data_IF_411161274902
#
_entry.id   IF_411161274902
#
_cell.length_a   1.000
_cell.length_b   1.000
_cell.length_c   1.000
_cell.angle_alpha   90.00
_cell.angle_beta   90.00
_cell.angle_gamma   90.00
#
_symmetry.space_group_name_H-M   'P 1'
#
loop_
_entity.id
_entity.type
_entity.pdbx_description
1 polymer ?
#
# COMPACT_ATOMS: atom_id res chain seq x y z
N UNK A 1 -36.32 17.04 -72.64
CA UNK A 1 -36.00 15.18 -72.83
C UNK A 1 -34.69 15.70 -73.43
N UNK A 2 -33.31 14.89 -72.80
CA UNK A 2 -33.35 13.53 -71.67
C UNK A 2 -32.59 13.72 -71.20
N UNK A 3 -32.69 12.75 -69.79
CA UNK A 3 -32.18 12.45 -68.62
C UNK A 3 -30.91 11.99 -69.47
N UNK A 4 -29.61 11.80 -68.75
CA UNK A 4 -28.95 10.39 -67.72
C UNK A 4 -28.19 10.92 -66.82
N UNK A 5 -28.40 10.25 -65.63
CA UNK A 5 -27.29 9.77 -64.69
C UNK A 5 -27.02 8.65 -64.94
N UNK A 6 -25.58 8.65 -64.22
CA UNK A 6 -24.69 7.29 -63.96
C UNK A 6 -24.00 7.74 -62.55
N UNK A 7 -24.24 7.04 -61.94
CA UNK A 7 -23.87 6.29 -60.85
C UNK A 7 -22.11 6.73 -60.16
N UNK A 8 -22.48 7.38 -58.50
CA UNK A 8 -22.37 6.16 -57.15
C UNK A 8 -21.62 4.90 -57.54
N UNK A 9 -20.12 5.16 -56.86
CA UNK A 9 -19.71 3.80 -56.32
C UNK A 9 -19.08 4.48 -54.93
N UNK A 10 -19.79 4.08 -54.30
CA UNK A 10 -19.59 3.47 -52.69
C UNK A 10 -18.26 2.53 -52.56
N UNK A 11 -16.84 2.75 -52.09
CA UNK A 11 -16.54 2.35 -51.55
C UNK A 11 -16.41 1.51 -50.62
N UNK A 12 -17.13 0.23 -50.47
CA UNK A 12 -17.18 -0.11 -49.45
C UNK A 12 -15.65 -0.94 -48.36
N UNK A 13 -15.39 -0.06 -47.55
CA UNK A 13 -14.11 -0.10 -46.47
C UNK A 13 -14.53 -1.50 -45.65
N UNK A 14 -13.95 -2.63 -45.91
CA UNK A 14 -14.03 -3.85 -45.71
C UNK A 14 -12.90 -3.31 -43.97
N UNK A 15 -13.75 -3.04 -42.85
CA UNK A 15 -12.75 -3.33 -41.83
C UNK A 15 -12.59 -4.33 -41.37
N UNK A 16 -11.57 -4.87 -41.76
CA UNK A 16 -11.52 -6.38 -41.03
C UNK A 16 -11.29 -5.75 -39.14
N UNK A 17 -12.12 -5.85 -38.15
CA UNK A 17 -11.81 -5.56 -36.90
C UNK A 17 -10.42 -6.75 -36.66
N UNK A 18 -9.52 -6.41 -36.27
CA UNK A 18 -8.84 -7.27 -35.62
C UNK A 18 -8.73 -7.02 -34.36
N UNK A 19 -9.59 -7.82 -33.81
CA UNK A 19 -9.82 -7.65 -31.97
C UNK A 19 -8.52 -8.71 -31.76
N UNK A 20 -7.70 -7.89 -31.44
CA UNK A 20 -6.13 -8.45 -30.63
C UNK A 20 -6.70 -8.40 -29.28
N UNK A 21 -7.60 -9.72 -29.13
CA UNK A 21 -7.93 -10.35 -27.82
C UNK A 21 -6.54 -10.54 -27.45
N UNK A 22 -5.81 -9.26 -26.26
CA UNK A 22 -4.80 -9.50 -25.35
C UNK A 22 -5.14 -10.57 -24.54
N UNK A 23 -3.94 -11.47 -24.50
CA UNK A 23 -4.15 -13.07 -23.69
C UNK A 23 -4.28 -12.54 -22.35
N UNK A 24 -5.23 -11.76 -21.77
CA UNK A 24 -5.04 -11.20 -19.95
C UNK A 24 -4.57 -12.16 -19.47
N UNK A 25 -2.99 -11.58 -19.41
CA UNK A 25 -2.60 -12.16 -17.96
C UNK A 25 -3.20 -12.28 -16.89
N UNK A 26 -2.59 -13.76 -16.68
CA UNK A 26 -3.91 -13.97 -14.88
C UNK A 26 -3.50 -12.58 -13.65
N UNK A 27 -4.83 -12.38 -13.26
CA UNK A 27 -4.50 -11.43 -12.07
C UNK A 27 -3.68 -11.72 -10.87
N UNK A 28 -2.47 -11.26 -10.48
CA UNK A 28 -1.78 -10.78 -9.49
C UNK A 28 -2.24 -11.21 -8.22
N UNK A 29 -1.34 -12.05 -7.01
CA UNK A 29 -1.72 -12.29 -5.74
C UNK A 29 -2.54 -10.88 -5.15
N UNK A 30 -3.93 -11.02 -4.78
CA UNK A 30 -4.59 -10.13 -3.97
C UNK A 30 -5.10 -9.05 -4.98
N UNK A 31 -5.14 -9.61 -5.97
CA UNK A 31 -5.83 -8.79 -7.21
C UNK A 31 -7.01 -9.42 -7.35
N UNK A 32 -8.26 -8.02 -8.61
CA UNK A 32 -9.67 -8.70 -8.37
C UNK A 32 -9.25 -10.05 -9.74
N UNK A 33 -10.36 -11.18 -9.84
CA UNK A 33 -10.18 -11.96 -10.64
C UNK A 33 -11.60 -12.13 -11.15
N UNK A 34 -12.58 -11.82 -10.87
CA UNK A 34 -14.11 -11.95 -10.84
C UNK A 34 -14.68 -11.04 -10.01
N UNK A 35 -16.14 -11.38 -10.31
CA UNK A 35 -17.22 -10.50 -9.97
C UNK A 35 -18.09 -10.23 -11.11
N UNK A 36 -19.52 -9.43 -10.47
CA UNK A 36 -20.55 -8.86 -11.66
C UNK A 36 -19.92 -8.06 -12.58
N UNK A 37 -19.79 -7.50 -13.38
CA UNK A 37 -19.36 -6.62 -14.32
C UNK A 37 -17.94 -6.21 -14.79
N UNK A 38 -17.29 -7.56 -14.00
CA UNK A 38 -15.69 -7.78 -13.88
C UNK A 38 -15.46 -7.88 -15.35
N UNK A 39 -14.59 -7.02 -16.53
CA UNK A 39 -13.89 -7.44 -17.32
C UNK A 39 -12.47 -7.38 -17.82
N UNK A 40 -11.87 -7.94 -16.63
CA UNK A 40 -10.37 -8.11 -16.30
C UNK A 40 -10.32 -10.19 -16.43
N UNK A 41 -9.67 -10.49 -16.27
CA UNK A 41 -8.48 -11.62 -15.77
C UNK A 41 -9.51 -12.37 -14.87
N UNK A 42 -9.39 -13.66 -15.40
CA UNK A 42 -10.54 -14.73 -14.66
C UNK A 42 -10.03 -15.84 -13.84
N UNK A 43 -8.48 -15.81 -14.01
CA UNK A 43 -7.68 -16.44 -13.40
C UNK A 43 -6.44 -15.84 -12.46
N UNK A 44 -6.02 -16.50 -11.61
CA UNK A 44 -4.72 -16.19 -10.71
C UNK A 44 -3.43 -16.50 -10.94
N UNK A 45 -2.48 -15.23 -11.01
CA UNK A 45 -1.06 -15.95 -10.91
C UNK A 45 -0.49 -17.48 -10.28
N UNK A 46 0.16 -18.19 -10.43
CA UNK A 46 0.65 -19.61 -9.83
C UNK A 46 0.80 -19.46 -8.01
N UNK A 47 0.08 -19.82 -7.30
CA UNK A 47 0.44 -19.97 -6.15
C UNK A 47 -1.03 -19.03 -5.65
N UNK A 48 -1.86 -18.51 -5.96
CA UNK A 48 -2.76 -18.00 -5.69
C UNK A 48 -4.09 -18.81 -6.32
N UNK A 49 -5.04 -18.40 -5.48
CA UNK A 49 -6.76 -18.85 -6.25
C UNK A 49 -7.88 -18.03 -5.94
N UNK A 50 -8.71 -18.12 -7.28
CA UNK A 50 -9.61 -16.88 -7.39
C UNK A 50 -10.77 -17.41 -6.27
N UNK A 51 -11.15 -16.50 -5.46
CA UNK A 51 -11.59 -16.77 -4.22
C UNK A 51 -13.19 -15.09 -4.48
N UNK A 52 -14.40 -15.87 -4.37
CA UNK A 52 -15.61 -15.17 -4.36
C UNK A 52 -15.63 -14.98 -2.82
N UNK A 53 -16.48 -13.84 -2.50
CA UNK A 53 -17.10 -13.50 -1.37
C UNK A 53 -18.65 -13.14 -1.26
N UNK A 54 -19.18 -14.20 -0.67
CA UNK A 54 -20.57 -14.49 -0.21
C UNK A 54 -21.58 -12.85 -0.33
N UNK A 55 -21.01 -12.24 0.34
CA UNK A 55 -21.68 -11.07 0.81
C UNK A 55 -21.66 -10.30 -0.23
N UNK A 56 -20.71 -10.45 -1.37
CA UNK A 56 -20.22 -9.33 -2.64
C UNK A 56 -20.23 -9.75 -3.67
N UNK A 57 -21.43 -10.02 -4.67
CA UNK A 57 -20.96 -10.68 -6.10
C UNK A 57 -20.40 -10.05 -6.73
N UNK A 58 -19.64 -8.57 -6.61
CA UNK A 58 -18.89 -7.65 -7.57
C UNK A 58 -17.96 -8.01 -7.41
N UNK A 59 -17.60 -8.67 -6.45
CA UNK A 59 -15.82 -8.89 -6.64
C UNK A 59 -15.37 -9.94 -6.09
N UNK A 60 -14.37 -11.14 -6.80
CA UNK A 60 -13.58 -11.76 -6.38
C UNK A 60 -12.03 -11.16 -6.25
N UNK A 61 -10.96 -12.29 -5.54
CA UNK A 61 -10.27 -12.00 -5.30
C UNK A 61 -8.87 -13.07 -5.59
N UNK A 62 -8.47 -12.92 -6.12
CA UNK A 62 -6.55 -13.84 -5.91
C UNK A 62 -5.97 -13.72 -4.88
N UNK A 63 -6.61 -14.77 -3.73
CA UNK A 63 -6.43 -14.81 -2.25
C UNK A 63 -4.73 -15.93 -2.44
N UNK A 64 -3.55 -15.43 -1.97
CA UNK A 64 -2.80 -16.94 -1.68
C UNK A 64 -2.86 -18.09 -0.87
N UNK A 65 -2.31 -18.95 -1.61
CA UNK A 65 -2.98 -20.51 -1.07
C UNK A 65 -2.77 -20.64 0.69
N UNK A 66 -1.68 -20.06 0.73
CA UNK A 66 -0.98 -19.97 2.05
C UNK A 66 -2.18 -19.02 3.22
N UNK A 67 -3.01 -18.70 2.96
CA UNK A 67 -3.52 -17.72 3.41
C UNK A 67 -5.15 -18.22 3.67
N UNK A 68 -5.72 -19.37 2.59
CA UNK A 68 -6.78 -19.93 2.34
C UNK A 68 -6.48 -21.27 3.78
N UNK A 69 -5.61 -21.52 4.33
CA UNK A 69 -5.70 -22.37 4.82
C UNK A 69 -5.80 -22.34 6.17
N UNK A 70 -5.82 -21.04 6.53
CA UNK A 70 -5.71 -20.36 8.05
C UNK A 70 -7.44 -20.10 8.24
N UNK A 71 -8.07 -20.26 7.29
CA UNK A 71 -9.51 -20.44 7.74
C UNK A 71 -10.36 -21.70 8.12
N UNK A 72 -9.68 -22.53 7.97
CA UNK A 72 -10.11 -24.07 8.32
C UNK A 72 -9.47 -24.21 9.98
N UNK A 73 -8.64 -24.25 10.12
CA UNK A 73 -8.31 -24.37 11.51
C UNK A 73 -9.20 -24.42 12.73
N UNK A 74 -10.35 -23.67 12.70
CA UNK A 74 -11.56 -23.61 13.78
C UNK A 74 -12.89 -24.74 13.70
N UNK A 75 -12.59 -25.31 12.64
CA UNK A 75 -13.56 -26.37 12.77
C UNK A 75 -12.91 -27.99 13.89
N UNK A 76 -13.09 -27.63 15.11
CA UNK A 76 -12.88 -28.83 15.99
C UNK A 76 -13.26 -30.32 15.85
N UNK A 77 -12.34 -31.36 15.86
CA UNK A 77 -12.67 -32.23 16.34
C UNK A 77 -14.09 -32.44 16.98
N UNK A 78 -15.28 -33.43 16.26
CA UNK A 78 -16.27 -34.10 16.84
C UNK A 78 -15.54 -35.44 15.92
N UNK A 79 -15.06 -36.15 16.65
CA UNK A 79 -14.83 -37.90 16.56
C UNK A 79 -16.52 -38.42 16.22
N UNK A 80 -16.97 -38.72 14.96
CA UNK A 80 -18.39 -39.99 14.91
C UNK A 80 -17.96 -40.49 13.82
N UNK A 81 -18.05 -42.16 14.35
CA UNK A 81 -18.04 -42.89 13.75
C UNK A 81 -19.14 -43.18 12.17
N UNK A 82 -19.21 -43.39 10.89
CA UNK A 82 -20.02 -43.81 10.32
C UNK A 82 -19.25 -44.71 8.89
N UNK A 83 -19.74 -46.16 9.32
CA UNK A 83 -19.55 -47.31 8.46
C UNK A 83 -19.77 -47.28 7.22
N UNK A 84 -19.73 -48.29 6.07
CA UNK A 84 -20.35 -48.76 4.84
C UNK A 84 -19.54 -47.45 3.57
N UNK A 85 -19.27 -48.00 2.37
CA UNK A 85 -19.17 -49.57 1.86
C UNK A 85 -18.27 -49.13 0.79
N UNK A 86 -17.26 -50.47 0.18
CA UNK A 86 -16.42 -50.50 -0.12
C UNK A 86 -17.06 -50.39 -1.92
N UNK A 87 -16.60 -49.70 -2.84
CA UNK A 87 -16.69 -49.98 -4.17
C UNK A 87 -15.37 -49.99 -5.07
N UNK A 88 -14.38 -51.11 -5.14
CA UNK A 88 -13.17 -50.66 -6.26
C UNK A 88 -13.38 -50.23 -7.75
N UNK A 89 -12.82 -49.39 -8.21
CA UNK A 89 -12.90 -49.59 -9.93
C UNK A 89 -11.35 -49.33 -10.13
N UNK A 90 -10.75 -50.28 -10.55
CA UNK A 90 -9.52 -50.20 -11.26
C UNK A 90 -9.21 -49.64 -12.55
N UNK A 91 -7.83 -48.84 -12.58
CA UNK A 91 -7.50 -48.67 -13.88
C UNK A 91 -5.98 -47.97 -13.18
N UNK A 92 -5.50 -48.85 -13.83
CA UNK A 92 -3.73 -49.23 -14.24
C UNK A 92 -3.67 -48.20 -14.42
N UNK A 93 -1.71 -48.09 -13.82
CA UNK A 93 -0.95 -47.27 -14.42
C UNK A 93 0.00 -47.56 -15.40
N UNK A 94 0.33 -46.61 -15.83
CA UNK A 94 1.34 -46.64 -16.55
C UNK A 94 2.70 -45.27 -16.62
N UNK A 95 3.27 -46.20 -15.44
CA UNK A 95 5.04 -45.49 -15.41
C UNK A 95 5.59 -44.82 -16.67
N UNK A 96 6.39 -43.88 -17.00
CA UNK A 96 6.69 -43.85 -17.38
C UNK A 96 8.37 -43.14 -16.95
N UNK A 97 9.47 -43.64 -16.89
CA UNK A 97 10.51 -42.89 -16.83
C UNK A 97 11.48 -42.27 -17.27
N UNK A 98 12.04 -41.39 -17.67
CA UNK A 98 13.14 -40.42 -17.88
C UNK A 98 13.05 -39.47 -18.28
N UNK A 99 14.51 -38.12 -17.97
CA UNK A 99 15.96 -38.58 -17.74
C UNK A 99 16.41 -37.03 -17.21
N UNK A 100 17.06 -37.13 -16.40
CA UNK A 100 18.04 -35.54 -15.75
C UNK A 100 18.66 -35.15 -16.89
N UNK A 101 18.58 -33.78 -16.98
CA UNK A 101 19.77 -33.29 -17.68
C UNK A 101 19.95 -32.00 -16.81
N UNK A 102 21.04 -31.74 -15.99
CA UNK A 102 21.63 -30.34 -15.42
C UNK A 102 22.38 -29.83 -16.16
N UNK A 103 21.81 -28.39 -16.55
CA UNK A 103 22.83 -27.60 -17.72
C UNK A 103 22.95 -26.41 -16.32
N UNK A 104 24.29 -25.77 -16.17
CA UNK A 104 24.68 -24.94 -15.06
C UNK A 104 25.01 -24.09 -16.86
N UNK A 105 24.92 -22.22 -16.63
CA UNK A 105 25.18 -21.72 -17.25
C UNK A 105 25.15 -20.58 -16.51
N UNK A 106 26.22 -19.94 -15.73
CA UNK A 106 27.32 -19.45 -16.23
C UNK A 106 27.16 -17.58 -15.60
N UNK A 107 26.98 -17.01 -14.57
CA UNK A 107 27.76 -15.81 -14.20
C UNK A 107 28.64 -15.45 -14.90
N UNK A 108 28.02 -14.61 -15.87
CA UNK A 108 29.62 -13.38 -16.39
C UNK A 108 29.08 -11.80 -15.49
N UNK A 109 30.48 -12.06 -14.99
CA UNK A 109 31.01 -10.83 -14.31
C UNK A 109 31.55 -9.92 -14.96
N UNK A 110 31.20 -8.89 -15.63
CA UNK A 110 32.37 -7.38 -16.43
C UNK A 110 32.61 -6.40 -15.12
N UNK A 111 34.06 -6.64 -14.76
CA UNK A 111 34.90 -5.57 -14.08
C UNK A 111 35.01 -4.66 -15.49
N UNK A 112 34.79 -3.40 -15.64
CA UNK A 112 35.66 -2.44 -15.91
C UNK A 112 36.42 -1.07 -14.63
N UNK A 113 37.19 -0.98 -15.03
CA UNK A 113 38.01 -0.15 -14.17
C UNK A 113 38.84 0.76 -15.01
N UNK A 114 38.60 1.92 -14.15
CA UNK A 114 39.77 3.11 -14.59
C UNK A 114 39.97 3.69 -15.75
N UNK A 115 39.63 5.41 -15.33
CA UNK A 115 40.66 6.32 -15.48
C UNK A 115 40.28 7.72 -16.67
N UNK A 116 40.27 8.88 -15.90
CA UNK A 116 41.07 9.30 -16.11
C UNK A 116 40.30 11.07 -15.94
N UNK A 117 40.37 11.66 -14.18
CA UNK A 117 41.12 12.91 -14.26
C UNK A 117 41.40 14.46 -15.54
N UNK A 118 40.56 15.04 -14.66
CA UNK A 118 41.36 16.77 -15.03
C UNK A 118 40.30 17.83 -13.87
N UNK A 119 41.37 18.12 -13.44
CA UNK A 119 41.51 19.31 -12.65
C UNK A 119 41.42 20.34 -13.57
N UNK A 120 40.81 21.40 -13.38
CA UNK A 120 41.24 23.11 -13.18
C UNK A 120 40.51 24.08 -12.44
N UNK A 121 40.92 24.47 -11.26
CA UNK A 121 40.98 25.97 -10.68
C UNK A 121 39.82 26.59 -10.77
N UNK A 122 39.72 26.90 -9.62
CA UNK A 122 38.39 28.00 -8.89
C UNK A 122 39.13 29.55 -10.09
N UNK A 123 38.27 30.57 -10.28
CA UNK A 123 38.89 31.79 -9.05
C UNK A 123 38.18 32.50 -8.42
N UNK A 124 38.41 32.46 -7.01
CA UNK A 124 37.89 33.10 -5.89
C UNK A 124 37.49 34.60 -6.42
N UNK A 125 36.56 35.09 -5.26
CA UNK A 125 36.67 37.02 -5.38
C UNK A 125 36.18 37.06 -3.87
N UNK A 126 36.93 37.80 -3.32
CA UNK A 126 37.34 38.24 -2.02
C UNK A 126 36.50 39.61 -2.16
N UNK A 127 35.45 40.20 -1.06
CA UNK A 127 36.05 41.58 -0.43
C UNK A 127 34.36 41.49 0.69
N UNK A 128 34.87 41.43 1.59
CA UNK A 128 34.74 42.57 2.83
C UNK A 128 33.04 43.05 3.67
N UNK A 129 32.50 42.60 4.21
CA UNK A 129 33.24 42.97 6.13
C UNK A 129 31.76 43.89 5.86
N UNK A 130 31.08 44.02 6.76
CA UNK A 130 30.64 44.89 8.22
C UNK A 130 29.88 44.41 9.12
N UNK A 131 29.91 43.76 10.43
CA UNK A 131 29.11 44.28 11.50
C UNK A 131 29.40 45.47 12.09
N UNK A 132 27.82 45.89 12.99
CA UNK A 132 27.93 45.39 14.30
C UNK A 132 26.63 45.63 14.82
N UNK A 133 26.01 45.23 15.95
CA UNK A 133 26.84 45.19 17.41
C UNK A 133 25.70 44.35 18.35
N UNK A 134 26.93 44.16 19.20
CA UNK A 134 25.99 43.42 19.99
C UNK A 134 25.51 44.06 21.29
N UNK A 135 24.75 44.14 21.86
CA UNK A 135 24.69 44.90 23.30
C UNK A 135 24.36 44.55 24.60
N UNK A 136 24.95 44.11 25.33
CA UNK A 136 24.88 43.58 26.79
C UNK A 136 23.94 44.30 27.29
N UNK A 137 23.53 43.41 28.31
CA UNK A 137 22.66 43.64 29.56
C UNK A 137 22.76 42.49 30.59
N UNK A 138 22.99 42.53 31.70
CA UNK A 138 24.06 41.98 32.78
C UNK A 138 23.13 41.15 33.52
N UNK A 139 23.77 39.79 34.00
CA UNK A 139 23.24 39.30 35.42
C UNK A 139 22.46 39.74 36.26
N UNK A 140 21.91 38.82 36.53
CA UNK A 140 21.33 38.74 38.36
C UNK A 140 21.52 37.24 38.54
N UNK A 141 22.15 36.79 39.45
CA UNK A 141 21.99 35.63 39.63
C UNK A 141 21.13 35.00 40.90
N UNK A 142 20.36 33.91 40.91
CA UNK A 142 19.51 33.54 42.43
C UNK A 142 19.89 32.29 42.66
N UNK A 143 20.23 31.41 43.24
CA UNK A 143 20.82 30.11 43.17
C UNK A 143 19.94 29.77 44.67
N UNK A 144 18.60 28.72 44.49
CA UNK A 144 18.68 27.81 45.23
C UNK A 144 18.21 26.19 44.52
N UNK A 145 18.67 25.31 45.32
CA UNK A 145 18.18 23.69 45.51
C UNK A 145 18.04 22.73 44.43
N UNK A 146 19.22 21.57 44.33
CA UNK A 146 18.62 20.67 43.95
C UNK A 146 17.76 20.04 44.31
N UNK A 147 16.41 19.30 43.64
CA UNK A 147 15.51 18.47 44.52
C UNK A 147 15.52 17.02 43.27
N UNK A 148 15.91 16.37 43.63
CA UNK A 148 16.23 14.47 43.30
C UNK A 148 14.41 14.15 42.83
N UNK A 149 14.16 14.66 41.77
CA UNK A 149 12.80 14.54 41.04
C UNK A 149 13.48 12.77 40.33
N UNK A 150 12.81 11.80 40.87
CA UNK A 150 12.31 10.45 40.00
C UNK A 150 11.99 10.83 39.13
N UNK A 151 13.01 10.21 37.90
CA UNK A 151 12.09 10.31 36.38
C UNK A 151 10.87 9.26 36.55
N UNK A 152 9.99 9.52 36.96
CA UNK A 152 8.48 8.53 36.33
C UNK A 152 8.44 8.85 34.87
N UNK A 153 8.39 8.05 33.45
CA UNK A 153 8.05 8.51 32.39
C UNK A 153 6.67 8.86 32.88
N UNK A 154 5.85 10.02 32.49
CA UNK A 154 5.19 10.36 32.15
C UNK A 154 4.47 9.74 30.88
N UNK A 155 3.72 9.03 31.35
CA UNK A 155 2.91 8.18 30.24
C UNK A 155 1.91 9.01 29.82
N UNK A 156 2.20 10.04 28.83
CA UNK A 156 1.11 10.70 27.87
C UNK A 156 0.06 9.31 27.52
N UNK A 157 -0.91 10.00 28.16
CA UNK A 157 -2.31 8.96 27.66
C UNK A 157 -2.74 9.16 26.30
N UNK A 158 -1.79 8.22 26.16
CA UNK A 158 -2.25 7.35 24.45
C UNK A 158 -4.08 7.10 24.25
N UNK A 159 -4.45 7.70 23.33
CA UNK A 159 -5.68 7.12 22.94
C UNK A 159 -6.28 5.88 22.48
N UNK A 160 -4.95 5.01 22.77
CA UNK A 160 -4.91 3.50 22.20
C UNK A 160 -4.19 2.61 23.12
N UNK A 161 -4.36 1.23 23.41
CA UNK A 161 -3.79 0.48 24.13
C UNK A 161 -3.05 -0.87 23.23
N UNK A 162 -2.66 -1.80 24.10
CA UNK A 162 -2.19 -2.47 22.85
C UNK A 162 -3.01 -3.96 23.28
N UNK A 163 -3.58 -4.59 22.29
CA UNK A 163 -4.54 -5.38 22.15
C UNK A 163 -3.42 -7.05 22.48
N UNK A 164 -4.32 -7.39 23.56
CA UNK A 164 -3.76 -8.95 24.08
C UNK A 164 -3.69 -9.61 23.52
N UNK A 165 -2.71 -10.52 23.57
CA UNK A 165 -2.40 -11.59 21.74
C UNK A 165 -2.30 -10.78 20.35
N UNK A 166 -2.35 -9.65 20.48
CA UNK A 166 -2.37 -8.94 19.16
C UNK A 166 -1.06 -8.93 18.31
N UNK A 167 -1.09 -9.00 17.10
CA UNK A 167 0.39 -9.37 16.23
C UNK A 167 1.22 -8.33 16.35
N UNK A 168 2.46 -8.47 16.46
CA UNK A 168 3.76 -7.63 17.01
C UNK A 168 4.76 -8.52 16.33
N UNK A 169 6.20 -7.72 16.16
CA UNK A 169 7.08 -8.09 15.48
C UNK A 169 7.88 -6.90 15.23
N UNK A 170 8.97 -7.51 14.35
CA UNK A 170 9.80 -6.42 13.52
C UNK A 170 9.04 -6.32 12.02
N UNK A 171 9.39 -5.12 11.09
CA UNK A 171 8.85 -4.96 9.77
C UNK A 171 10.30 -3.40 9.39
N UNK A 172 9.54 -3.46 7.57
CA UNK A 172 10.33 -2.89 7.35
C UNK A 172 8.68 -2.32 6.29
N UNK A 173 9.13 -0.98 6.26
CA UNK A 173 7.80 0.21 5.72
C UNK A 173 8.54 0.80 4.05
N UNK A 174 7.85 1.24 3.78
CA UNK A 174 7.28 1.74 2.14
C UNK A 174 6.70 2.71 2.05
N UNK A 175 6.32 3.72 1.16
CA UNK A 175 5.79 4.96 0.72
C UNK A 175 4.80 4.56 -0.47
N UNK A 176 3.68 4.49 -0.39
CA UNK A 176 2.99 5.03 -1.38
C UNK A 176 1.52 5.85 -1.83
N UNK A 177 0.89 6.21 -2.88
CA UNK A 177 -0.03 6.78 -2.57
C UNK A 177 -0.34 7.05 -4.64
N UNK A 178 -1.40 5.76 -4.44
CA UNK A 178 -1.93 5.52 -6.26
C UNK A 178 -3.04 5.69 -6.42
N UNK A 179 -3.95 6.16 -5.34
CA UNK A 179 -5.54 6.76 -5.78
C UNK A 179 -6.39 5.62 -5.64
N UNK A 180 -5.86 4.83 -5.75
CA UNK A 180 -6.82 3.20 -5.88
C UNK A 180 -7.78 3.14 -4.47
N UNK A 181 -9.33 2.49 -4.99
CA UNK A 181 -9.72 2.00 -3.95
C UNK A 181 -9.33 1.04 -3.01
N UNK A 182 -9.13 0.90 -2.10
CA UNK A 182 -8.10 0.30 -1.08
C UNK A 182 -8.98 -1.30 -0.56
N UNK A 183 -7.94 -2.56 -0.63
CA UNK A 183 -8.31 -3.88 -0.47
C UNK A 183 -9.69 -3.85 0.35
N UNK A 184 -9.55 -3.43 1.67
CA UNK A 184 -10.70 -3.37 2.98
C UNK A 184 -11.77 -2.75 2.86
N UNK A 185 -11.73 -1.40 1.32
CA UNK A 185 -13.31 -1.33 1.36
C UNK A 185 -13.88 -1.92 0.47
N UNK A 186 -13.85 -3.20 0.37
CA UNK A 186 -14.72 -4.45 -0.16
C UNK A 186 -15.53 -5.14 1.15
N UNK A 187 -16.70 -4.93 0.67
CA UNK A 187 -17.48 -5.78 2.29
C UNK A 187 -16.87 -7.72 1.89
N UNK A 188 -17.13 -8.07 2.68
CA UNK A 188 -16.83 -9.21 3.27
C UNK A 188 -14.93 -9.49 3.54
N UNK A 189 -14.62 -8.76 3.50
CA UNK A 189 -13.14 -9.07 3.88
C UNK A 189 -12.39 -9.28 4.92
N UNK A 190 -13.16 -8.90 5.71
CA UNK A 190 -13.05 -8.56 7.67
C UNK A 190 -14.08 -8.84 8.33
N UNK A 191 -14.34 -9.04 10.13
CA UNK A 191 -15.23 -9.01 10.70
C UNK A 191 -15.35 -7.49 10.92
N UNK A 192 -16.00 -6.62 10.20
CA UNK A 192 -16.05 -5.25 10.62
C UNK A 192 -17.59 -4.56 11.19
N UNK A 193 -17.61 -3.15 11.34
CA UNK A 193 -18.47 -2.65 11.40
C UNK A 193 -18.90 -2.28 10.45
N UNK A 194 -18.12 -1.76 9.08
CA UNK A 194 -18.28 -1.74 7.84
C UNK A 194 -17.24 -1.58 7.31
N UNK A 195 -16.76 -1.50 5.75
CA UNK A 195 -15.91 -1.34 5.10
C UNK A 195 -15.20 -0.46 5.21
N UNK A 196 -13.54 0.07 4.85
CA UNK A 196 -13.36 1.26 4.81
C UNK A 196 -14.26 2.05 3.83
N UNK A 197 -14.42 3.44 4.30
CA UNK A 197 -15.06 4.14 3.18
C UNK A 197 -13.87 4.49 1.95
N UNK A 198 -14.41 4.02 1.09
CA UNK A 198 -14.24 4.74 -0.92
C UNK A 198 -14.52 5.90 -1.40
N UNK A 199 -13.90 6.94 -1.67
CA UNK A 199 -14.66 7.79 -2.39
C UNK A 199 -14.64 8.42 -3.59
N UNK A 200 -15.64 9.21 -4.21
CA UNK A 200 -16.23 9.21 -5.54
C UNK A 200 -14.76 10.32 -6.01
N UNK A 201 -14.36 10.47 -6.76
CA UNK A 201 -13.63 11.45 -7.91
C UNK A 201 -13.21 12.32 -7.32
N UNK A 202 -14.02 13.05 -6.53
CA UNK A 202 -13.78 14.38 -5.98
C UNK A 202 -13.11 14.16 -4.43
N UNK A 203 -12.67 12.77 -3.40
CA UNK A 203 -12.11 12.23 -2.90
C UNK A 203 -12.39 12.19 -1.30
N UNK A 204 -13.86 12.79 -1.67
CA UNK A 204 -14.37 13.36 -0.14
C UNK A 204 -15.97 12.63 -0.09
N UNK A 205 -16.57 12.37 -1.11
CA UNK A 205 -17.82 11.81 -1.31
C UNK A 205 -18.07 10.75 -1.00
N UNK A 206 -18.58 9.68 -0.22
CA UNK A 206 -18.44 8.36 0.25
C UNK A 206 -18.85 7.85 -1.57
N UNK A 207 -18.09 6.69 -1.78
CA UNK A 207 -18.78 5.83 -2.98
C UNK A 207 -19.79 4.83 -2.70
N UNK A 208 -20.37 4.34 -3.17
CA UNK A 208 -21.07 2.94 -2.79
C UNK A 208 -20.01 1.41 -2.33
N UNK A 209 -20.10 0.84 -1.59
CA UNK A 209 -18.64 -0.06 -1.08
C UNK A 209 -18.80 -1.47 -2.15
N UNK A 210 -19.29 -1.23 -2.83
CA UNK A 210 -19.39 -2.34 -4.54
C UNK A 210 -18.80 -1.46 -5.46
N UNK A 211 -18.69 -0.47 -5.63
CA UNK A 211 -18.86 0.68 -6.93
C UNK A 211 -17.25 0.11 -7.23
N UNK A 212 -16.90 -0.15 -8.71
CA UNK A 212 -15.38 -0.36 -9.08
C UNK A 212 -14.41 0.34 -8.99
N UNK A 213 -13.34 0.01 -8.48
CA UNK A 213 -12.16 0.58 -8.02
C UNK A 213 -11.63 1.09 -9.74
N UNK A 214 -11.79 2.81 -9.46
CA UNK A 214 -10.92 3.32 -10.43
C UNK A 214 -9.70 3.19 -11.05
N UNK A 215 -8.75 2.40 -10.64
CA UNK A 215 -7.47 1.46 -11.16
C UNK A 215 -7.62 0.58 -12.01
N UNK A 216 -8.51 0.33 -11.95
CA UNK A 216 -9.48 -0.98 -13.35
C UNK A 216 -10.99 -0.57 -13.22
N UNK A 217 -10.75 1.02 -14.27
CA UNK A 217 -12.04 1.22 -14.97
C UNK A 217 -13.02 1.56 -14.02
N UNK A 218 -13.25 1.71 -12.55
CA UNK A 218 -14.41 2.32 -11.92
C UNK A 218 -14.29 3.67 -11.87
N UNK A 219 -15.06 3.88 -10.46
CA UNK A 219 -14.91 5.16 -9.85
C UNK A 219 -15.07 5.32 -8.61
N UNK A 220 -14.24 4.31 -8.05
CA UNK A 220 -14.41 4.75 -6.09
C UNK A 220 -12.97 4.43 -6.13
N UNK A 221 -12.10 5.64 -5.24
CA UNK A 221 -10.55 5.73 -5.19
C UNK A 221 -10.25 6.03 -3.16
N UNK A 222 -9.50 6.20 -3.39
CA UNK A 222 -8.84 6.59 -2.00
C UNK A 222 -9.35 7.60 -1.12
N UNK A 223 -9.83 8.36 -0.21
CA UNK A 223 -10.69 9.12 -0.03
C UNK A 223 -9.24 9.88 0.87
N UNK A 224 -9.64 11.67 0.42
CA UNK A 224 -8.55 12.43 1.18
C UNK A 224 -8.39 12.77 2.01
N UNK A 225 -8.87 12.16 3.28
CA UNK A 225 -9.14 12.03 4.50
C UNK A 225 -7.93 10.85 4.93
N UNK A 226 -8.16 9.77 4.37
CA UNK A 226 -6.94 8.65 4.28
C UNK A 226 -5.49 9.05 4.31
N UNK A 227 -4.87 10.47 4.35
CA UNK A 227 -3.72 11.22 4.65
C UNK A 227 -3.13 10.51 6.06
N UNK A 228 -1.95 10.78 6.21
CA UNK A 228 -0.82 11.03 7.45
C UNK A 228 -1.13 12.04 8.22
N UNK A 229 -1.19 12.34 9.11
CA UNK A 229 -1.13 13.79 10.13
C UNK A 229 -0.19 13.36 11.39
N UNK A 230 0.01 14.88 12.58
CA UNK A 230 0.83 14.93 13.31
C UNK A 230 -0.15 14.90 14.49
N UNK A 231 0.31 14.22 15.53
CA UNK A 231 -0.49 14.40 17.31
C UNK A 231 0.22 15.06 17.58
N UNK A 232 1.46 14.60 17.80
CA UNK A 232 2.78 15.79 18.60
C UNK A 232 4.27 15.44 17.68
N UNK A 233 5.05 15.87 18.66
CA UNK A 233 6.21 15.90 17.76
C UNK A 233 6.81 14.53 18.04
N UNK A 234 6.43 13.69 19.01
CA UNK A 234 6.71 12.28 19.36
C UNK A 234 6.03 10.47 18.08
N UNK A 235 4.45 11.40 17.75
CA UNK A 235 3.38 10.61 17.54
C UNK A 235 2.71 11.13 16.11
N UNK A 236 2.33 10.35 15.11
CA UNK A 236 1.89 10.54 13.88
C UNK A 236 0.59 9.54 13.64
N UNK A 237 -0.43 9.79 13.36
CA UNK A 237 -1.38 8.60 13.02
C UNK A 237 -1.55 8.92 11.32
N UNK A 238 -2.11 7.85 10.90
CA UNK A 238 -2.29 7.49 9.45
C UNK A 238 -2.83 6.32 8.91
N UNK A 239 -1.97 5.82 7.94
CA UNK A 239 -3.37 4.31 7.24
C UNK A 239 -1.90 3.84 6.43
N UNK A 240 -1.92 2.58 6.06
CA UNK A 240 -1.63 1.82 5.57
C UNK A 240 -1.98 0.34 4.68
N UNK A 241 -1.08 0.27 3.18
CA UNK A 241 -1.15 -1.37 3.29
C UNK A 241 -0.11 -1.96 4.09
N UNK A 242 -0.52 -3.31 4.71
CA UNK A 242 -0.01 -4.01 5.21
C UNK A 242 0.39 -5.83 4.31
N UNK A 243 1.16 -6.43 4.66
CA UNK A 243 1.41 -8.01 4.80
C UNK A 243 1.92 -8.48 5.87
N UNK A 244 1.33 -9.23 6.81
CA UNK A 244 1.87 -9.35 7.69
C UNK A 244 2.20 -11.28 7.88
N UNK A 245 2.61 -11.45 8.66
CA UNK A 245 3.52 -12.86 9.08
C UNK A 245 2.51 -13.59 9.60
N UNK A 246 1.90 -14.93 9.05
CA UNK A 246 0.91 -15.23 10.03
C UNK A 246 -0.71 -15.06 9.92
N UNK A 247 -0.99 -13.87 9.55
CA UNK A 247 -2.14 -13.55 9.05
C UNK A 247 -2.42 -13.09 7.39
N UNK A 248 -4.09 -12.94 7.40
CA UNK A 248 -4.23 -12.37 6.32
C UNK A 248 -5.25 -10.89 6.04
N UNK A 249 -5.92 -10.70 4.90
CA UNK A 249 -6.83 -9.64 5.40
C UNK A 249 -7.92 -9.93 6.06
N UNK A 250 -8.34 -10.95 6.61
CA UNK A 250 -9.76 -11.20 8.01
C UNK A 250 -8.82 -10.53 8.89
N UNK A 251 -7.33 -11.21 9.27
CA UNK A 251 -6.91 -10.29 10.50
C UNK A 251 -6.47 -8.86 10.63
N UNK A 252 -6.06 -8.41 9.56
CA UNK A 252 -5.23 -6.89 9.66
C UNK A 252 -6.39 -6.37 8.94
N UNK A 253 -7.36 -6.43 8.09
CA UNK A 253 -7.96 -5.55 7.49
C UNK A 253 -8.97 -4.27 8.70
N UNK A 254 -8.77 -3.13 8.77
CA UNK A 254 -8.93 -2.39 9.71
C UNK A 254 -8.50 -2.45 11.07
N UNK A 255 -7.59 -3.54 11.27
CA UNK A 255 -7.09 -3.89 12.69
C UNK A 255 -5.77 -2.35 12.37
N UNK A 256 -5.35 -2.08 13.83
CA UNK A 256 -4.77 -0.66 13.98
C UNK A 256 -3.38 -0.95 14.52
N UNK A 257 -1.57 -0.47 14.19
CA UNK A 257 -0.68 -0.98 14.48
C UNK A 257 -0.02 -0.02 15.00
N UNK A 258 0.71 0.48 16.32
CA UNK A 258 1.64 1.30 16.52
C UNK A 258 2.94 0.66 16.02
N UNK A 259 3.69 1.45 14.90
CA UNK A 259 4.80 1.20 14.83
C UNK A 259 5.78 2.44 15.43
N UNK A 260 7.13 1.45 15.97
CA UNK A 260 8.15 2.58 16.43
C UNK A 260 8.96 2.30 15.82
N UNK A 261 9.54 3.30 14.66
CA UNK A 261 10.81 3.14 14.14
C UNK A 261 11.95 3.13 14.81
N UNK A 262 13.10 2.45 14.19
CA UNK A 262 13.94 1.73 14.52
C UNK A 262 15.13 2.90 13.72
N UNK A 263 15.39 3.02 12.51
CA UNK A 263 16.35 3.33 11.60
C UNK A 263 15.92 5.08 11.20
N UNK A 264 16.82 5.52 10.76
CA UNK A 264 16.82 6.87 10.05
C UNK A 264 16.41 7.99 10.93
N UNK A 265 16.06 9.36 9.97
CA UNK A 265 15.83 10.38 11.27
C UNK A 265 14.69 10.29 11.74
N UNK A 266 13.95 9.69 11.58
CA UNK A 266 12.39 9.36 12.23
C UNK A 266 12.30 8.35 14.04
N UNK A 267 14.09 7.59 13.65
CA UNK A 267 14.40 6.99 15.01
C UNK A 267 13.48 7.12 16.18
N UNK A 268 13.28 6.22 16.87
CA UNK A 268 12.24 6.13 18.38
C UNK A 268 10.96 7.12 18.01
N UNK A 269 10.50 7.41 17.15
CA UNK A 269 8.79 8.27 16.48
C UNK A 269 7.92 7.38 16.78
N UNK A 270 6.61 7.22 16.64
CA UNK A 270 6.04 6.33 16.90
C UNK A 270 4.64 6.66 15.59
N UNK A 271 3.95 6.24 15.37
CA UNK A 271 3.28 6.15 13.95
C UNK A 271 1.94 5.20 14.28
N UNK A 272 0.88 5.53 14.96
CA UNK A 272 -0.67 4.35 14.79
C UNK A 272 -0.79 4.46 13.26
N UNK A 273 -0.97 3.43 12.56
CA UNK A 273 -1.89 3.07 11.13
C UNK A 273 -2.91 1.91 11.38
N UNK A 274 -4.30 2.64 10.72
CA UNK A 274 -4.82 1.34 10.39
C UNK A 274 -4.45 1.10 8.97
N UNK A 275 -4.71 -0.27 9.28
CA UNK A 275 -3.97 -0.80 7.48
C UNK A 275 -5.95 -1.12 6.74
N UNK A 276 -5.94 -0.47 5.75
CA UNK A 276 -6.66 -0.36 4.93
C UNK A 276 -6.98 -0.71 3.44
N UNK A 277 -5.61 -1.56 3.25
CA UNK A 277 -5.20 -2.45 1.50
C UNK A 277 -4.19 -2.90 2.22
N UNK A 278 -4.08 -4.20 1.44
CA UNK A 278 -2.96 -5.18 1.06
C UNK A 278 -1.89 -5.11 -0.01
N UNK A 279 -0.83 -5.03 -0.03
CA UNK A 279 0.43 -4.99 -0.53
C UNK A 279 0.97 -6.25 -1.03
N UNK A 280 1.01 -6.65 -2.34
CA UNK A 280 1.40 -7.90 -2.75
C UNK A 280 2.90 -8.20 -2.92
N UNK A 281 3.32 -7.07 -2.66
CA UNK A 281 5.24 -7.31 -3.47
C UNK A 281 6.04 -7.03 -2.35
N UNK A 282 5.16 -6.98 -0.75
CA UNK A 282 6.15 -6.63 0.01
C UNK A 282 6.72 -8.29 1.16
N UNK A 283 8.15 -7.95 0.76
CA UNK A 283 8.94 -9.31 1.01
C UNK A 283 8.85 -9.27 2.36
N UNK A 284 8.94 -10.86 3.00
CA UNK A 284 8.43 -11.13 4.42
C UNK A 284 9.83 -11.36 4.99
N UNK A 285 10.88 -10.89 4.42
CA UNK A 285 12.19 -11.55 5.02
C UNK A 285 12.34 -11.03 6.35
N UNK A 286 11.69 -10.15 7.05
CA UNK A 286 11.50 -8.99 8.59
C UNK A 286 10.32 -9.70 9.15
N UNK A 287 9.41 -10.24 8.91
CA UNK A 287 8.06 -10.72 9.18
C UNK A 287 6.80 -9.79 8.73
N UNK A 288 7.16 -8.70 9.03
CA UNK A 288 6.18 -7.66 7.96
C UNK A 288 6.29 -6.78 7.37
N UNK A 289 5.44 -5.97 6.76
CA UNK A 289 5.76 -5.13 5.75
C UNK A 289 4.57 -3.92 5.68
N UNK A 290 4.51 -2.90 5.65
CA UNK A 290 3.45 -1.83 5.64
C UNK A 290 3.96 -0.73 4.83
N UNK A 291 3.24 -0.48 3.81
CA UNK A 291 3.07 0.66 2.85
C UNK A 291 2.68 1.53 3.62
N UNK A 292 2.98 2.69 3.72
CA UNK A 292 2.37 3.89 4.44
C UNK A 292 1.88 4.77 3.44
N UNK A 293 0.35 5.14 3.75
CA UNK A 293 -0.29 5.66 2.45
C UNK A 293 0.13 7.45 3.07
N UNK A 294 0.90 8.02 2.19
CA UNK A 294 1.31 9.27 2.26
C UNK A 294 1.68 10.12 0.62
N UNK A 295 0.75 10.65 0.20
CA UNK A 295 0.65 11.67 -1.44
C UNK A 295 2.03 11.74 -1.81
N UNK A 296 1.63 11.63 -2.77
CA UNK A 296 3.65 11.48 -3.64
C UNK A 296 4.64 10.90 -2.96
N UNK A 297 4.33 9.97 -2.59
CA UNK A 297 4.82 8.84 -2.28
C UNK A 297 5.10 7.84 -3.00
N UNK A 298 4.40 7.91 -4.50
CA UNK A 298 4.56 6.96 -5.61
C UNK A 298 3.56 6.37 -5.92
N UNK A 299 3.09 6.32 -6.96
CA UNK A 299 1.82 5.25 -7.61
C UNK A 299 2.10 3.65 -7.49
N UNK A 300 3.45 3.83 -8.01
CA UNK A 300 3.80 2.09 -7.54
C UNK A 300 3.36 1.44 -9.08
N UNK A 301 2.62 -0.12 -8.64
CA UNK A 301 2.48 -0.76 -9.80
C UNK A 301 0.99 -0.01 -10.51
N UNK A 302 0.08 0.52 -9.98
CA UNK A 302 -1.09 1.07 -10.55
C UNK A 302 -1.02 2.56 -10.46
N UNK A 303 -1.96 2.98 -11.27
CA UNK A 303 -1.92 4.62 -11.24
C UNK A 303 -3.46 5.01 -11.62
N UNK A 304 -4.25 4.78 -10.05
CA UNK A 304 -5.55 5.74 -10.51
C UNK A 304 -5.77 7.00 -10.16
N UNK A 305 -4.59 7.65 -10.05
CA UNK A 305 -4.10 9.22 -10.05
C UNK A 305 -4.39 9.67 -10.60
N UNK A 306 -3.56 8.88 -11.70
CA UNK A 306 -4.19 9.85 -13.15
C UNK A 306 -5.69 9.85 -13.88
N UNK A 307 -6.82 8.94 -13.38
CA UNK A 307 -7.77 8.64 -13.61
C UNK A 307 -8.62 9.45 -12.64
N UNK A 308 -8.21 10.01 -11.15
CA UNK A 308 -8.61 10.73 -10.52
C UNK A 308 -8.16 12.10 -10.55
N UNK A 309 -7.55 12.68 -10.59
CA UNK A 309 -6.27 14.11 -10.39
C UNK A 309 -6.16 14.44 -11.95
N UNK A 310 -6.32 13.47 -12.95
CA UNK A 310 -5.06 13.96 -14.65
C UNK A 310 -3.52 13.93 -13.58
N UNK A 311 -2.92 12.99 -12.67
CA UNK A 311 -1.72 13.20 -12.78
C UNK A 311 -1.11 12.73 -13.60
N UNK A 312 0.29 12.78 -14.36
CA UNK A 312 1.30 12.29 -15.25
C UNK A 312 1.37 10.44 -14.90
N UNK A 313 1.63 9.82 -15.99
CA UNK A 313 1.13 8.75 -16.68
C UNK A 313 2.36 7.63 -14.81
N UNK A 314 3.47 8.42 -14.28
CA UNK A 314 4.00 7.68 -13.37
C UNK A 314 3.89 8.11 -11.75
N UNK A 315 2.55 9.16 -11.68
CA UNK A 315 2.54 10.11 -11.12
C UNK A 315 2.59 11.31 -10.46
N UNK A 316 3.21 12.00 -9.54
CA UNK A 316 3.53 13.60 -9.25
C UNK A 316 5.03 13.40 -9.22
N UNK A 317 6.12 11.95 -9.71
CA UNK A 317 7.08 12.52 -9.30
C UNK A 317 7.79 10.54 -9.76
N UNK A 318 8.81 10.35 -9.43
CA UNK A 318 9.03 9.21 -9.29
C UNK A 318 7.71 7.92 -9.20
N UNK A 319 7.91 6.78 -10.42
CA UNK A 319 6.74 5.93 -10.50
C UNK A 319 6.83 4.99 -8.58
N UNK A 320 7.85 4.77 -8.18
CA UNK A 320 7.94 4.24 -7.04
C UNK A 320 9.01 5.58 -6.06
N UNK A 321 8.88 6.07 -4.88
CA UNK A 321 9.41 6.75 -4.16
C UNK A 321 8.70 8.37 -4.32
N UNK A 322 8.16 8.67 -5.71
CA UNK A 322 7.09 9.82 -5.54
C UNK A 322 7.78 10.91 -5.71
N UNK A 323 7.60 12.21 -5.29
CA UNK A 323 8.06 13.23 -5.35
C UNK A 323 9.54 13.24 -4.17
N UNK A 324 10.30 14.68 -4.82
CA UNK A 324 11.72 14.56 -4.16
C UNK A 324 11.73 15.33 -3.13
N UNK A 325 11.31 16.91 -3.05
CA UNK A 325 11.30 17.77 -2.17
C UNK A 325 9.77 18.42 -1.96
N UNK A 326 9.48 18.90 -0.85
CA UNK A 326 8.66 19.51 0.05
C UNK A 326 7.98 20.60 -1.00
N UNK A 327 8.73 20.94 -1.75
CA UNK A 327 8.27 22.23 -3.28
C UNK A 327 7.21 21.31 -4.00
N UNK A 328 7.86 19.91 -4.23
CA UNK A 328 7.13 19.02 -5.29
C UNK A 328 5.36 19.05 -5.00
N UNK A 329 5.27 19.28 -3.48
CA UNK A 329 3.72 18.93 -3.34
C UNK A 329 3.01 20.23 -3.96
N UNK A 330 3.56 20.60 -4.09
CA UNK A 330 2.60 22.46 -4.93
C UNK A 330 2.20 21.83 -6.34
N UNK A 331 2.59 20.53 -6.59
CA UNK A 331 2.37 19.78 -8.23
C UNK A 331 0.96 18.72 -7.61
N UNK A 332 0.71 18.43 -6.35
CA UNK A 332 -0.59 17.94 -6.09
C UNK A 332 -1.80 18.38 -6.12
N UNK A 333 -2.90 17.92 -6.02
CA UNK A 333 -3.85 18.58 -6.04
C UNK A 333 -3.94 18.87 -4.37
N UNK A 334 -4.86 20.46 -4.27
CA UNK A 334 -4.75 21.05 -2.59
C UNK A 334 -5.29 20.13 -1.66
N UNK A 335 -6.34 19.77 -1.67
CA UNK A 335 -6.62 18.44 -0.91
C UNK A 335 -5.50 17.60 -0.39
N UNK A 336 -4.02 17.06 -1.50
CA UNK A 336 -3.59 15.94 -0.91
C UNK A 336 -2.05 16.91 -0.34
N UNK A 337 -1.97 17.91 -0.60
CA UNK A 337 -0.73 18.89 -0.15
C UNK A 337 -0.84 18.46 1.12
N UNK A 338 -1.33 18.30 2.48
CA UNK A 338 -0.78 18.31 3.88
C UNK A 338 -0.12 17.17 3.91
N UNK A 339 -0.77 15.79 3.53
CA UNK A 339 -0.11 14.46 3.71
C UNK A 339 1.16 14.88 3.11
N UNK A 340 1.08 14.89 1.64
CA UNK A 340 2.28 14.83 0.99
C UNK A 340 3.66 15.70 1.80
N UNK A 341 3.03 17.00 2.21
CA UNK A 341 4.42 18.02 3.12
C UNK A 341 4.32 17.33 4.52
N UNK A 342 3.31 16.77 5.22
CA UNK A 342 4.00 15.47 6.44
C UNK A 342 5.33 14.77 6.44
N UNK A 343 5.37 14.21 4.57
CA UNK A 343 6.51 13.22 4.81
C UNK A 343 8.04 14.32 4.92
N UNK A 344 7.92 15.25 4.34
CA UNK A 344 8.96 16.12 4.69
C UNK A 344 9.22 16.62 5.85
N UNK A 345 7.84 16.86 6.38
CA UNK A 345 7.85 17.35 7.94
C UNK A 345 8.28 16.50 8.98
N UNK A 346 7.17 15.82 9.24
CA UNK A 346 7.22 14.96 10.72
C UNK A 346 7.96 13.67 10.32
N UNK A 347 7.63 13.65 9.28
CA UNK A 347 8.57 12.06 8.71
C UNK A 347 10.15 12.40 8.11
N UNK A 348 10.82 13.57 8.12
CA UNK A 348 11.81 13.88 7.74
C UNK A 348 12.45 13.25 6.30
N UNK A 349 11.50 13.11 5.55
CA UNK A 349 11.50 12.07 4.55
C UNK A 349 12.20 10.73 4.12
N UNK A 350 12.17 10.57 5.67
CA UNK A 350 12.99 9.31 5.68
C UNK A 350 12.60 8.02 4.37
N UNK A 351 13.66 7.50 4.31
CA UNK A 351 13.56 6.70 3.06
C UNK A 351 13.49 5.06 3.61
N UNK A 352 12.26 4.66 4.00
CA UNK A 352 11.81 3.40 4.41
C UNK A 352 12.39 2.72 5.40
N UNK A 353 12.22 3.65 6.55
CA UNK A 353 12.56 3.17 7.77
C UNK A 353 12.10 1.72 8.47
N UNK A 354 13.14 0.91 8.58
CA UNK A 354 12.60 0.00 10.04
C UNK A 354 11.91 0.16 10.94
N UNK A 355 11.64 -0.76 11.36
CA UNK A 355 10.77 -0.80 12.78
C UNK A 355 10.04 -1.69 13.32
N UNK A 356 9.72 -1.44 14.74
CA UNK A 356 8.55 -2.58 15.52
C UNK A 356 6.97 -2.51 15.20
N UNK A 357 6.41 -3.28 15.18
CA UNK A 357 5.04 -2.97 15.39
C UNK A 357 4.51 -3.56 16.46
N UNK A 358 3.38 -3.32 16.94
CA UNK A 358 2.59 -4.36 17.92
C UNK A 358 1.16 -3.77 17.28
N UNK A 359 -0.12 -4.82 17.50
CA UNK A 359 -1.30 -4.03 17.33
C UNK A 359 -1.66 -3.65 18.69
N UNK A 360 -2.95 -2.56 18.10
CA UNK A 360 -3.48 -1.52 19.27
C UNK A 360 -4.97 -1.69 18.78
N UNK A 361 -5.52 -1.15 20.01
CA UNK A 361 -6.85 -0.82 19.88
C UNK A 361 -7.04 0.08 19.27
N UNK A 362 -8.17 0.51 18.05
CA UNK A 362 -7.99 1.71 16.74
C UNK A 362 -8.48 2.89 17.90
N UNK A 363 -7.55 4.18 17.64
CA UNK A 363 -7.92 5.20 17.71
C UNK A 363 -9.36 5.88 17.07
N UNK A 364 -10.13 6.79 18.05
CA UNK A 364 -10.89 7.20 17.16
C UNK A 364 -11.29 7.64 16.13
N UNK A 365 -9.91 8.96 16.49
CA UNK A 365 -9.08 9.49 15.49
C UNK A 365 -8.95 9.22 14.05
N UNK A 366 -8.21 7.66 14.22
CA UNK A 366 -8.62 7.11 12.86
C UNK A 366 -9.55 6.55 12.10
N UNK A 367 -10.17 5.76 13.43
CA UNK A 367 -11.66 5.12 12.67
C UNK A 367 -12.73 6.04 12.19
N UNK A 368 -13.03 7.36 12.86
CA UNK A 368 -13.73 8.42 12.66
C UNK A 368 -13.76 8.78 10.81
N UNK A 369 -12.35 8.41 10.56
CA UNK A 369 -12.16 8.95 8.93
C UNK A 369 -12.12 7.55 8.11
N UNK A 370 -12.32 6.19 8.58
CA UNK A 370 -11.86 5.22 7.96
C UNK A 370 -13.35 4.32 7.68
N UNK A 371 -14.32 5.22 8.95
CA UNK A 371 -15.90 4.29 9.29
C UNK A 371 -15.60 2.81 9.45
N UNK A 372 -14.20 2.26 9.64
CA UNK A 372 -14.22 0.89 9.62
C UNK A 372 -13.40 0.65 11.14
N UNK A 373 -14.31 -0.53 11.92
CA UNK A 373 -14.10 -1.32 12.79
C UNK A 373 -14.34 -2.49 13.12
N UNK A 374 -12.89 -3.15 13.53
CA UNK A 374 -13.10 -4.50 13.77
C UNK A 374 -13.59 -5.02 14.92
N UNK A 375 -14.70 -5.77 14.66
CA UNK A 375 -15.70 -6.36 15.79
C UNK A 375 -15.34 -7.08 17.21
#
# INVERSE_FOLDING_TARGET
MKFLSIASSAILALAVGTEMASAASCSKAYYQCGGKNWDGPTCCESGSTCVDYPDNPFYSQCVPNENLSSSKANASSTKSSSKSSTKAASTTTKSSKKTTTTEASKKTTTTEASKKTTTTDAPKKTTTTDAPKKTTTTTTSKSTKSTKTTSSASSASTNYSAVSGGASGTGETTRYWDCCKPSCSWPGKASVSSPVGSCNKDGKTLADDNTQNGCVGGSSYTCNDNQPWVVNDELAYGFAAASISGGSESTWCCACFELTFTATAVKDKKMVVQVTNTGSDLGTNTGAHFDLQMPGGGVGIYNGCQTQWGAPSDGWGQRYGGVSSASDCSALPSALQAGCKWRFGWFKNADNPAMTYKQVTCPKAITDKSGCIRK
#
